data_IF_446439720053
#
_entry.id   IF_446439720053
#
_cell.length_a   1.000
_cell.length_b   1.000
_cell.length_c   1.000
_cell.angle_alpha   90.00
_cell.angle_beta   90.00
_cell.angle_gamma   90.00
#
_symmetry.space_group_name_H-M   'P 1'
#
loop_
_entity.id
_entity.type
_entity.pdbx_description
1 polymer ?
#
# COMPACT_ATOMS: atom_id res chain seq x y z
N UNK A 1 27.32 30.59 -12.41
CA UNK A 1 27.51 29.13 -11.14
C UNK A 1 25.54 28.62 -10.72
N UNK A 2 24.63 29.68 -10.60
CA UNK A 2 23.16 28.59 -10.57
C UNK A 2 23.01 27.88 -11.37
N UNK A 3 23.01 28.03 -12.70
CA UNK A 3 22.81 27.61 -13.80
C UNK A 3 23.56 25.82 -13.24
N UNK A 4 24.88 25.56 -13.49
CA UNK A 4 25.26 24.51 -13.12
C UNK A 4 25.07 23.19 -12.08
N UNK A 5 24.61 23.26 -11.10
CA UNK A 5 24.25 22.94 -9.80
C UNK A 5 23.21 22.27 -10.25
N UNK A 6 22.30 23.34 -10.44
CA UNK A 6 20.70 22.98 -11.32
C UNK A 6 20.55 21.90 -12.17
N UNK A 7 21.67 22.10 -13.36
CA UNK A 7 21.71 20.99 -14.40
C UNK A 7 22.44 19.45 -13.80
N UNK A 8 23.28 19.42 -13.17
CA UNK A 8 24.40 18.28 -12.45
C UNK A 8 22.87 17.56 -11.19
N UNK A 9 22.23 18.71 -10.63
CA UNK A 9 21.24 17.97 -9.81
C UNK A 9 20.37 17.30 -10.82
N UNK A 10 19.89 17.71 -11.41
CA UNK A 10 18.93 17.08 -13.08
C UNK A 10 19.33 16.27 -13.00
N UNK A 11 20.49 16.01 -13.77
CA UNK A 11 21.43 14.97 -14.54
C UNK A 11 21.25 14.04 -13.82
N UNK A 12 21.57 14.28 -11.94
CA UNK A 12 21.59 13.20 -11.28
C UNK A 12 20.39 12.71 -11.17
N UNK A 13 19.48 13.54 -10.69
CA UNK A 13 18.38 12.71 -10.35
C UNK A 13 17.78 11.91 -11.60
N UNK A 14 17.77 12.43 -12.73
CA UNK A 14 16.98 11.84 -13.92
C UNK A 14 17.98 9.71 -13.77
N UNK A 15 19.81 10.25 -13.57
CA UNK A 15 20.09 9.48 -13.36
C UNK A 15 19.75 8.24 -12.62
N UNK A 16 19.42 8.88 -11.70
CA UNK A 16 19.13 7.58 -10.25
C UNK A 16 17.88 7.38 -10.18
N UNK A 17 17.02 8.47 -10.85
CA UNK A 17 15.28 8.15 -10.18
C UNK A 17 14.47 7.63 -11.47
N UNK A 18 15.00 7.82 -12.41
CA UNK A 18 13.97 7.81 -13.62
C UNK A 18 13.49 6.00 -13.95
N UNK A 19 15.13 4.83 -13.53
CA UNK A 19 13.90 3.43 -13.11
C UNK A 19 13.00 3.69 -12.26
N UNK A 20 12.66 4.51 -11.26
CA UNK A 20 11.53 4.16 -10.49
C UNK A 20 10.26 5.39 -10.86
N UNK A 21 10.30 6.16 -11.82
CA UNK A 21 9.66 6.62 -12.46
C UNK A 21 9.02 5.42 -13.23
N UNK A 22 9.71 4.43 -14.05
CA UNK A 22 8.84 3.79 -15.05
C UNK A 22 8.27 2.14 -14.02
N UNK A 23 8.29 2.25 -12.68
CA UNK A 23 8.03 1.31 -11.93
C UNK A 23 6.52 1.06 -11.70
N UNK A 24 5.47 0.11 -12.31
CA UNK A 24 4.46 0.50 -11.84
C UNK A 24 4.06 -0.07 -10.36
N UNK A 25 4.83 -0.17 -9.48
CA UNK A 25 4.18 -0.84 -8.01
C UNK A 25 4.45 0.46 -7.37
N UNK A 26 5.32 1.71 -8.06
CA UNK A 26 5.39 3.44 -7.41
C UNK A 26 3.84 3.71 -7.44
N UNK A 27 3.80 3.69 -9.24
CA UNK A 27 2.29 4.50 -9.34
C UNK A 27 1.07 3.99 -8.63
N UNK A 28 0.61 2.59 -7.77
CA UNK A 28 -0.28 2.14 -7.56
C UNK A 28 0.26 2.28 -6.27
N UNK A 29 1.28 2.57 -5.45
CA UNK A 29 1.97 3.03 -4.02
C UNK A 29 1.22 4.51 -3.97
N UNK A 30 2.02 5.65 -4.72
CA UNK A 30 1.20 6.52 -4.75
C UNK A 30 -0.06 6.80 -5.45
N UNK A 31 -0.78 5.98 -5.93
CA UNK A 31 -2.47 6.45 -5.58
C UNK A 31 -3.37 5.73 -4.88
N UNK A 32 -2.54 4.84 -4.33
CA UNK A 32 -2.94 4.25 -3.17
C UNK A 32 -2.87 4.93 -1.51
N UNK A 33 -2.00 5.85 -1.95
CA UNK A 33 -2.09 6.98 -0.86
C UNK A 33 -3.14 8.24 -0.46
N UNK A 34 -3.85 7.76 0.25
CA UNK A 34 -5.40 8.85 0.85
C UNK A 34 -4.50 10.25 0.46
N UNK A 35 -3.73 10.57 1.26
CA UNK A 35 -3.04 11.73 1.27
C UNK A 35 -2.46 12.74 -0.20
N UNK A 36 -2.40 11.78 -1.14
CA UNK A 36 -1.54 12.09 -2.81
C UNK A 36 -2.85 11.81 -3.54
N UNK A 37 -3.27 10.77 -3.50
CA UNK A 37 -4.05 10.00 -5.27
C UNK A 37 -3.23 9.97 -5.82
N UNK A 38 -4.27 10.86 -7.14
CA UNK A 38 -3.90 11.32 -7.96
C UNK A 38 -2.75 12.94 -8.62
N UNK A 39 -3.55 13.82 -7.44
CA UNK A 39 -2.45 15.26 -7.18
C UNK A 39 -1.35 15.04 -7.74
N UNK A 40 -0.61 14.44 -7.83
CA UNK A 40 0.90 14.46 -8.04
C UNK A 40 1.08 13.93 -9.64
N UNK A 41 0.42 13.93 -10.40
CA UNK A 41 0.14 13.51 -11.69
C UNK A 41 -0.01 14.50 -12.31
N UNK A 42 0.50 15.92 -12.67
CA UNK A 42 0.07 17.00 -13.30
C UNK A 42 1.41 17.36 -14.53
N UNK A 43 2.11 16.31 -14.89
CA UNK A 43 2.49 16.58 -15.89
C UNK A 43 2.40 16.73 -17.55
N UNK A 44 1.49 15.05 -17.57
CA UNK A 44 1.06 14.92 -18.97
C UNK A 44 -0.61 14.21 -18.86
N UNK A 45 -1.65 14.96 -19.78
CA UNK A 45 -2.97 14.62 -19.92
C UNK A 45 -3.25 12.99 -19.95
N UNK A 46 -2.34 12.86 -20.41
CA UNK A 46 -2.28 11.07 -20.33
C UNK A 46 -2.61 9.91 -19.28
N UNK A 47 -1.48 10.72 -18.68
CA UNK A 47 -0.89 9.62 -17.56
C UNK A 47 -1.72 9.32 -16.44
N UNK A 48 -2.82 10.64 -15.92
CA UNK A 48 -3.59 10.09 -14.82
C UNK A 48 -4.88 8.97 -15.35
N UNK A 49 -5.07 8.70 -16.85
CA UNK A 49 -5.81 7.72 -16.91
C UNK A 49 -5.24 6.52 -17.30
N UNK A 50 -4.01 6.42 -17.72
CA UNK A 50 -3.06 5.23 -17.46
C UNK A 50 -2.93 4.53 -16.41
N UNK A 51 -2.73 5.69 -15.15
CA UNK A 51 -2.28 4.80 -13.93
C UNK A 51 -3.59 4.55 -12.80
N UNK A 52 -5.26 5.07 -13.92
CA UNK A 52 -6.05 4.88 -12.88
C UNK A 52 -6.98 3.53 -13.60
N UNK A 53 -6.03 3.40 -15.47
CA UNK A 53 -6.57 2.10 -15.68
C UNK A 53 -5.86 1.22 -15.19
N UNK A 54 -4.21 1.14 -15.16
CA UNK A 54 -3.41 0.10 -14.41
C UNK A 54 -3.88 -0.50 -13.06
N UNK A 55 -4.63 1.01 -12.22
CA UNK A 55 -5.07 0.23 -10.83
C UNK A 55 -6.49 -0.31 -11.58
N UNK A 56 -7.29 -0.05 -12.13
CA UNK A 56 -8.29 -1.03 -12.66
C UNK A 56 -8.26 -2.09 -13.05
N UNK A 57 -6.98 -2.41 -13.85
CA UNK A 57 -6.48 -3.80 -13.87
C UNK A 57 -6.18 -4.58 -12.88
N UNK A 58 -5.27 -3.95 -12.14
CA UNK A 58 -4.98 -5.25 -10.86
C UNK A 58 -5.66 -5.08 -9.33
N UNK A 59 -6.67 -4.00 -9.67
CA UNK A 59 -7.93 -4.02 -9.27
C UNK A 59 -8.95 -5.59 -8.98
N UNK A 60 -9.37 -5.44 -10.65
CA UNK A 60 -9.76 -6.63 -11.39
C UNK A 60 -9.43 -8.03 -10.95
N UNK A 61 -7.79 -8.14 -11.64
CA UNK A 61 -6.96 -9.34 -11.26
C UNK A 61 -6.89 -10.05 -9.20
N UNK A 62 -7.11 -8.72 -8.35
CA UNK A 62 -6.93 -8.82 -7.17
C UNK A 62 -8.79 -9.40 -6.67
N UNK A 63 -9.60 -9.32 -7.41
CA UNK A 63 -11.27 -9.37 -7.28
C UNK A 63 -11.46 -10.68 -7.56
N UNK A 64 -10.97 -11.55 -7.95
CA UNK A 64 -10.72 -12.92 -8.93
C UNK A 64 -10.95 -14.37 -7.58
N UNK A 65 -9.83 -13.35 -6.86
CA UNK A 65 -9.49 -14.56 -5.03
C UNK A 65 -10.17 -14.36 -4.50
N UNK A 66 -11.01 -14.87 -4.29
CA UNK A 66 -12.30 -15.47 -3.23
C UNK A 66 -11.26 -16.18 -1.64
N UNK A 67 -11.45 -15.61 -0.45
CA UNK A 67 -10.78 -16.59 0.14
C UNK A 67 -11.35 -17.56 0.74
N UNK A 68 -10.94 -18.67 0.12
CA UNK A 68 -11.15 -20.37 0.85
C UNK A 68 -10.45 -20.34 1.21
N UNK A 69 -11.03 -20.73 3.05
CA UNK A 69 -10.10 -21.54 3.92
C UNK A 69 -9.77 -22.81 3.61
N UNK A 70 -8.38 -23.00 4.50
CA UNK A 70 -8.12 -24.28 4.61
C UNK A 70 -8.47 -24.39 6.47
N UNK A 71 -8.82 -25.52 6.66
CA UNK A 71 -9.27 -25.41 8.01
C UNK A 71 -9.14 -26.22 8.77
N UNK A 72 -8.89 -26.08 10.22
CA UNK A 72 -9.08 -26.57 11.39
C UNK A 72 -9.92 -26.32 12.42
N UNK A 73 -11.26 -26.96 12.52
CA UNK A 73 -11.96 -26.63 14.00
C UNK A 73 -11.83 -27.07 15.22
N UNK A 74 -12.33 -27.42 16.21
CA UNK A 74 -13.67 -26.90 16.51
C UNK A 74 -13.83 -26.27 18.22
N UNK A 75 -14.68 -25.20 18.04
CA UNK A 75 -15.73 -24.69 19.21
C UNK A 75 -16.58 -23.74 18.97
N UNK A 76 -18.19 -24.10 18.74
CA UNK A 76 -19.16 -22.86 19.04
C UNK A 76 -19.83 -23.46 20.49
N UNK A 77 -21.22 -22.60 20.90
CA UNK A 77 -21.45 -21.35 20.31
C UNK A 77 -22.22 -20.65 21.66
N UNK A 78 -23.31 -19.21 21.72
CA UNK A 78 -24.36 -18.98 20.49
C UNK A 78 -24.49 -17.52 20.02
N UNK A 79 -25.54 -17.41 19.09
CA UNK A 79 -25.60 -16.20 18.52
C UNK A 79 -26.50 -15.37 18.81
N UNK A 80 -26.67 -13.56 18.66
CA UNK A 80 -27.98 -12.71 18.39
C UNK A 80 -27.81 -12.29 17.56
N UNK A 81 -28.71 -11.89 16.75
CA UNK A 81 -29.75 -10.72 16.27
C UNK A 81 -29.73 -9.83 15.17
N UNK A 82 -29.99 -9.91 13.76
CA UNK A 82 -30.16 -8.74 12.71
C UNK A 82 -31.23 -7.89 13.06
N UNK A 83 -30.79 -6.56 13.04
CA UNK A 83 -31.77 -5.65 13.43
C UNK A 83 -31.98 -4.99 11.39
N UNK A 84 -33.14 -5.03 11.14
CA UNK A 84 -33.68 -4.39 9.78
C UNK A 84 -34.85 -3.35 10.03
N UNK A 85 -34.02 -2.46 10.61
CA UNK A 85 -35.13 -0.88 10.71
C UNK A 85 -34.33 0.02 10.60
N UNK A 86 -33.94 0.77 9.15
CA UNK A 86 -34.28 1.75 8.69
C UNK A 86 -34.28 2.14 7.50
N UNK A 87 -35.76 1.85 6.85
CA UNK A 87 -35.41 2.07 5.13
C UNK A 87 -36.18 3.57 5.10
N UNK A 88 -35.55 4.21 4.50
CA UNK A 88 -36.84 5.44 3.81
C UNK A 88 -37.07 6.59 4.80
N UNK A 89 -36.28 7.44 4.75
CA UNK A 89 -36.78 8.83 5.08
C UNK A 89 -35.60 9.71 4.09
N UNK A 90 -35.46 9.80 2.94
CA UNK A 90 -35.17 11.36 2.22
C UNK A 90 -34.90 11.02 0.93
N UNK A 91 -36.30 11.04 -0.18
CA UNK A 91 -35.79 10.86 -1.24
C UNK A 91 -36.22 11.78 -2.23
N UNK A 92 -35.26 12.92 -2.45
CA UNK A 92 -35.37 13.45 -4.02
C UNK A 92 -34.20 13.98 -4.62
N UNK A 93 -33.37 13.63 -5.68
CA UNK A 93 -33.08 14.75 -6.41
C UNK A 93 -32.48 12.94 -6.99
N UNK A 94 -32.55 12.83 -8.41
CA UNK A 94 -32.22 12.14 -9.11
C UNK A 94 -31.39 13.21 -10.05
N UNK A 95 -30.08 12.78 -10.59
CA UNK A 95 -30.05 12.49 -12.15
C UNK A 95 -28.93 11.10 -12.41
N UNK A 96 -29.07 10.72 -13.18
CA UNK A 96 -28.48 9.83 -14.21
C UNK A 96 -28.04 8.99 -13.93
N UNK A 97 -28.19 7.34 -14.45
CA UNK A 97 -27.52 6.20 -13.55
C UNK A 97 -26.04 6.14 -14.55
N UNK A 98 -25.17 6.44 -13.36
CA UNK A 98 -23.52 6.55 -13.44
C UNK A 98 -23.21 4.32 -13.12
N UNK A 99 -22.77 4.15 -14.37
CA UNK A 99 -22.25 2.47 -14.71
C UNK A 99 -21.79 1.97 -12.95
N UNK A 100 -21.95 1.18 -12.71
CA UNK A 100 -21.54 0.23 -10.91
C UNK A 100 -19.99 0.97 -10.82
N UNK A 101 -19.76 1.95 -10.48
CA UNK A 101 -18.71 2.78 -10.16
C UNK A 101 -17.60 1.83 -9.21
N UNK A 102 -16.91 0.83 -9.84
CA UNK A 102 -15.68 0.37 -9.47
C UNK A 102 -15.51 0.64 -7.76
N UNK A 103 -14.85 0.02 -6.93
CA UNK A 103 -14.31 0.42 -5.61
C UNK A 103 -13.54 1.50 -6.25
N UNK A 104 -12.37 1.50 -6.81
CA UNK A 104 -11.07 2.16 -7.37
C UNK A 104 -11.86 3.39 -7.53
N UNK A 105 -12.62 3.69 -8.50
CA UNK A 105 -13.49 5.38 -8.85
C UNK A 105 -14.16 5.82 -8.16
N UNK A 106 -14.48 5.29 -6.99
CA UNK A 106 -15.18 5.79 -5.58
C UNK A 106 -14.16 6.23 -4.87
N UNK A 107 -13.25 5.67 -4.67
CA UNK A 107 -12.05 5.61 -3.92
C UNK A 107 -11.32 7.12 -4.55
N UNK A 108 -10.79 7.11 -6.10
CA UNK A 108 -10.30 8.13 -6.28
C UNK A 108 -10.99 9.49 -6.41
N UNK A 109 -12.30 9.43 -6.03
CA UNK A 109 -13.70 10.61 -5.81
C UNK A 109 -13.46 11.09 -4.74
N UNK A 110 -13.20 10.37 -3.81
CA UNK A 110 -13.21 10.99 -2.48
C UNK A 110 -11.99 12.28 -2.15
N UNK A 111 -12.35 12.77 -1.21
CA UNK A 111 -11.26 14.04 -0.70
C UNK A 111 -9.85 13.18 -0.35
N UNK A 112 -8.72 14.18 -0.85
CA UNK A 112 -7.21 13.60 -0.09
C UNK A 112 -7.68 13.75 1.50
N UNK A 113 -6.69 13.13 2.20
CA UNK A 113 -6.82 12.99 3.75
C UNK A 113 -5.79 14.12 3.69
N UNK A 114 -5.59 14.93 5.24
CA UNK A 114 -4.75 15.47 5.72
C UNK A 114 -3.75 15.39 5.64
N UNK A 115 -1.69 15.97 5.57
CA UNK A 115 -1.06 15.63 4.86
C UNK A 115 -0.39 15.04 5.90
N UNK A 116 -1.04 15.15 7.27
CA UNK A 116 -0.21 14.45 8.28
C UNK A 116 -1.30 13.13 9.00
N UNK A 117 -2.40 12.91 8.16
CA UNK A 117 -2.73 11.79 8.37
C UNK A 117 -2.13 10.60 8.17
N UNK A 118 -2.18 9.40 9.06
CA UNK A 118 -1.70 8.07 8.70
C UNK A 118 -2.51 7.49 8.03
N UNK A 119 -1.57 6.97 6.75
CA UNK A 119 -2.45 6.65 5.65
C UNK A 119 -2.74 5.26 5.89
N UNK A 120 -1.64 4.10 6.44
CA UNK A 120 -2.49 2.68 7.13
C UNK A 120 -3.12 2.77 7.84
N UNK A 121 -3.38 3.68 8.74
CA UNK A 121 -4.86 3.81 10.07
C UNK A 121 -6.12 4.20 9.24
N UNK A 122 -6.12 5.18 8.06
CA UNK A 122 -6.96 5.46 7.23
C UNK A 122 -7.07 3.78 6.55
N UNK A 123 -6.49 3.30 6.05
CA UNK A 123 -6.88 2.25 5.27
C UNK A 123 -7.49 1.23 5.83
N UNK A 124 -7.23 0.92 7.31
CA UNK A 124 -7.66 -0.26 8.63
C UNK A 124 -9.25 0.37 8.62
N UNK A 125 -9.30 1.46 8.74
CA UNK A 125 -10.75 2.47 9.25
C UNK A 125 -11.84 1.74 7.84
N UNK A 126 -11.01 2.13 6.61
CA UNK A 126 -11.88 1.90 5.28
C UNK A 126 -12.40 0.60 4.72
N UNK A 127 -11.28 -0.31 5.27
CA UNK A 127 -11.19 -2.30 5.26
C UNK A 127 -12.42 -2.27 4.68
N UNK A 128 -13.72 -1.71 5.42
CA UNK A 128 -14.81 -2.34 5.49
C UNK A 128 -15.99 -2.02 3.97
N UNK A 129 -15.40 -0.68 3.54
CA UNK A 129 -15.79 -0.09 2.72
C UNK A 129 -14.99 -0.02 1.34
N UNK A 130 -13.77 -0.39 1.39
CA UNK A 130 -12.84 -0.96 0.33
C UNK A 130 -12.01 -2.28 0.32
N UNK A 131 -12.64 -3.37 0.57
CA UNK A 131 -11.97 -4.37 0.75
C UNK A 131 -10.53 -4.78 0.23
N UNK A 132 -11.03 -4.40 -1.51
CA UNK A 132 -10.23 -5.14 -2.03
C UNK A 132 -8.59 -4.00 -2.76
N UNK A 133 -9.36 -2.74 -2.06
CA UNK A 133 -8.45 -2.04 -2.23
C UNK A 133 -7.23 -1.61 -1.07
N UNK A 134 -7.89 -2.15 -0.10
CA UNK A 134 -7.49 -1.87 1.28
C UNK A 134 -6.25 -3.25 1.17
N UNK A 135 -6.32 -4.23 0.79
CA UNK A 135 -5.41 -5.74 0.34
C UNK A 135 -4.54 -4.98 -0.15
N UNK A 136 -4.80 -4.05 -1.35
CA UNK A 136 -3.90 -3.47 -2.51
C UNK A 136 -2.72 -2.54 -1.85
N UNK A 137 -3.72 -1.92 -0.93
CA UNK A 137 -2.67 -0.68 -0.56
C UNK A 137 -1.80 -1.44 0.38
N UNK A 138 -2.22 -2.11 1.37
CA UNK A 138 -1.31 -3.53 2.32
C UNK A 138 0.05 -3.83 1.16
N UNK A 139 -0.48 -4.02 0.37
CA UNK A 139 0.80 -4.86 -0.18
C UNK A 139 1.87 -3.68 -0.35
N UNK A 140 1.07 -2.69 -1.16
CA UNK A 140 1.94 -1.75 -1.75
C UNK A 140 2.28 -0.39 -1.15
N UNK A 141 1.37 -0.02 -0.06
CA UNK A 141 2.36 0.91 1.06
C UNK A 141 3.35 0.23 1.84
N UNK A 142 3.79 -1.37 2.10
CA UNK A 142 3.99 -1.96 2.56
C UNK A 142 5.91 -2.13 2.14
N UNK A 143 6.18 -1.42 0.63
CA UNK A 143 7.37 -1.89 0.31
C UNK A 143 7.90 -0.62 0.59
N UNK A 144 9.09 -0.80 1.25
CA UNK A 144 10.38 0.28 1.57
C UNK A 144 10.62 1.32 0.06
N UNK A 145 10.58 2.56 0.55
CA UNK A 145 11.40 3.31 -0.73
C UNK A 145 13.13 3.23 -0.65
N UNK A 146 13.90 1.96 0.35
CA UNK A 146 15.21 2.42 0.33
C UNK A 146 15.66 0.97 0.87
N UNK A 147 16.81 0.90 0.63
CA UNK A 147 17.57 -0.47 1.02
C UNK A 147 17.94 -0.58 2.52
N UNK A 148 17.76 0.88 3.41
CA UNK A 148 18.19 1.04 4.35
C UNK A 148 17.63 -0.10 5.67
N UNK A 149 16.17 -0.90 5.62
CA UNK A 149 15.80 -1.70 6.37
C UNK A 149 16.70 -3.02 6.33
N UNK A 150 16.79 -3.10 4.75
CA UNK A 150 18.01 -4.49 4.55
C UNK A 150 19.55 -3.93 5.24
N UNK A 151 19.83 -2.98 4.75
CA UNK A 151 21.03 -2.40 5.46
C UNK A 151 21.48 -2.86 6.68
N UNK A 152 20.22 -2.18 7.49
CA UNK A 152 19.92 -2.02 9.27
C UNK A 152 19.79 -3.91 9.52
N UNK A 153 19.26 -4.52 8.98
CA UNK A 153 19.44 -5.93 9.19
C UNK A 153 20.95 -6.76 9.13
N UNK A 154 21.72 -6.53 8.16
CA UNK A 154 23.01 -6.71 7.55
C UNK A 154 24.06 -6.00 9.17
N UNK A 155 23.62 -4.90 9.17
CA UNK A 155 24.68 -4.29 10.04
C UNK A 155 24.31 -5.30 11.87
N UNK A 156 22.88 -5.61 11.90
CA UNK A 156 23.06 -6.05 12.98
C UNK A 156 23.80 -7.78 13.02
N UNK A 157 23.46 -8.36 11.69
CA UNK A 157 24.15 -9.58 11.33
C UNK A 157 25.62 -9.64 11.45
N UNK A 158 26.06 -8.46 11.06
CA UNK A 158 27.68 -8.28 11.05
C UNK A 158 28.30 -8.01 12.80
N UNK A 159 26.76 -7.57 13.72
CA UNK A 159 27.43 -7.56 14.93
C UNK A 159 26.90 -8.66 15.29
N UNK A 160 26.45 -9.84 15.29
CA UNK A 160 26.11 -11.57 15.25
C UNK A 160 27.30 -11.92 15.04
N UNK A 161 27.56 -11.73 13.83
CA UNK A 161 29.02 -12.85 12.83
C UNK A 161 30.63 -11.85 13.61
N UNK A 162 30.37 -11.85 14.77
CA UNK A 162 31.89 -12.21 15.05
C UNK A 162 33.11 -13.03 15.07
N UNK A 163 34.21 -12.73 15.01
CA UNK A 163 35.23 -13.47 15.23
C UNK A 163 35.41 -14.41 16.79
N UNK A 164 35.26 -13.48 17.79
CA UNK A 164 34.78 -14.10 18.86
C UNK A 164 33.75 -15.33 18.99
N UNK A 165 33.06 -15.25 18.07
CA UNK A 165 31.46 -16.19 17.64
C UNK A 165 31.75 -17.29 16.97
N UNK A 166 32.85 -17.33 16.22
CA UNK A 166 32.73 -18.17 15.02
C UNK A 166 32.19 -19.63 15.56
N UNK A 167 31.75 -20.02 16.58
CA UNK A 167 31.05 -21.65 16.51
C UNK A 167 29.77 -21.37 16.70
N UNK A 168 29.15 -20.26 15.59
CA UNK A 168 27.52 -19.89 15.56
C UNK A 168 27.12 -20.66 14.47
N UNK A 169 26.09 -22.10 14.91
CA UNK A 169 25.41 -22.28 13.40
C UNK A 169 24.53 -21.54 12.96
N UNK A 170 24.26 -21.92 11.68
CA UNK A 170 23.22 -21.24 10.70
C UNK A 170 21.79 -20.88 11.58
N UNK A 171 21.44 -22.25 11.56
CA UNK A 171 20.13 -22.07 12.44
C UNK A 171 20.15 -21.51 14.06
N UNK A 172 20.84 -21.30 14.51
CA UNK A 172 21.52 -20.11 15.73
C UNK A 172 21.54 -18.97 15.11
N UNK A 173 21.95 -18.54 14.29
CA UNK A 173 22.62 -17.30 13.83
C UNK A 173 20.68 -16.96 13.56
N UNK A 174 19.69 -17.21 12.91
CA UNK A 174 18.77 -16.95 12.06
C UNK A 174 17.47 -17.03 13.31
N UNK A 175 17.72 -17.61 14.42
CA UNK A 175 17.25 -17.57 15.74
C UNK A 175 17.29 -16.20 16.27
N UNK A 176 18.44 -15.90 16.36
CA UNK A 176 19.17 -14.77 17.51
C UNK A 176 18.74 -13.79 16.48
N UNK A 177 18.55 -13.13 15.46
CA UNK A 177 18.34 -12.11 13.86
C UNK A 177 16.76 -11.82 14.23
N UNK A 178 16.04 -13.40 14.40
CA UNK A 178 14.49 -13.02 15.03
C UNK A 178 14.24 -12.89 16.47
N UNK A 179 15.22 -12.49 17.21
CA UNK A 179 14.62 -12.08 18.62
C UNK A 179 15.35 -10.68 18.59
N UNK A 180 16.75 -10.36 17.90
CA UNK A 180 16.90 -8.93 17.81
C UNK A 180 16.36 -8.29 16.93
N UNK A 181 15.72 -8.67 15.82
CA UNK A 181 14.73 -7.91 14.43
C UNK A 181 13.06 -7.70 14.97
N UNK A 182 12.19 -8.23 16.25
CA UNK A 182 11.64 -8.40 16.60
C UNK A 182 11.56 -7.83 17.83
N UNK A 183 12.01 -6.83 18.58
CA UNK A 183 11.85 -6.72 19.76
C UNK A 183 10.53 -7.02 20.56
N UNK A 184 10.26 -7.67 22.19
CA UNK A 184 8.41 -7.25 22.68
C UNK A 184 8.45 -5.97 22.71
#
# INVERSE_FOLDING_TARGET
>A
MKCIIASVFQSSTETRLNKFESMEAFHLAATLDPCYKLGWCHDYDNEVQDISDLLTVKYNMAGSVDPTATDTSPAEPPPMKRNKFVALANRSSTPRPTPPETEASLYLNQPCLQEDGDPLGNWKAKQPEFPVLARLAAKYLAIPATSSPVERLFSIAGKLFRPERCNLSDKRLGQLMMIRCNPQ
#
